data_IF_475289715994
#
_entry.id   IF_475289715994
#
_cell.length_a   1.000
_cell.length_b   1.000
_cell.length_c   1.000
_cell.angle_alpha   90.00
_cell.angle_beta   90.00
_cell.angle_gamma   90.00
#
_symmetry.space_group_name_H-M   'P 1'
#
loop_
_entity.id
_entity.type
_entity.pdbx_description
1 polymer ?
#
# COMPACT_ATOMS: atom_id res chain seq x y z
N UNK A 1 15.10 -1.14 -9.81
CA UNK A 1 14.55 -0.13 -8.88
C UNK A 1 14.12 -1.73 -8.73
N UNK A 2 13.67 -2.38 -7.25
CA UNK A 2 12.91 -3.19 -7.21
C UNK A 2 11.45 -3.20 -6.78
N UNK A 3 10.07 -4.20 -6.71
CA UNK A 3 9.41 -3.87 -6.22
C UNK A 3 9.28 -3.82 -4.66
N UNK A 4 10.25 -4.50 -3.87
CA UNK A 4 10.17 -4.60 -2.57
C UNK A 4 10.60 -3.67 -2.10
N UNK A 5 11.77 -3.26 -2.61
CA UNK A 5 12.24 -1.77 -2.00
C UNK A 5 11.77 -0.53 -2.40
N UNK A 6 10.52 -0.46 -3.23
CA UNK A 6 9.76 0.79 -3.47
C UNK A 6 8.56 0.35 -2.21
N UNK A 7 8.44 -0.52 -2.03
CA UNK A 7 7.57 -0.96 -1.47
C UNK A 7 7.94 -0.74 0.13
N UNK A 8 9.02 -0.75 0.81
CA UNK A 8 9.61 -0.69 2.23
C UNK A 8 9.55 0.94 2.15
N UNK A 9 10.50 1.64 1.34
CA UNK A 9 10.23 2.62 1.22
C UNK A 9 9.02 3.43 1.21
N UNK A 10 8.10 3.01 1.31
CA UNK A 10 6.77 3.39 1.51
C UNK A 10 5.70 2.61 1.83
N UNK A 11 5.97 2.43 3.71
CA UNK A 11 4.63 1.37 3.92
C UNK A 11 3.43 1.57 4.22
N UNK A 12 2.54 2.77 3.47
CA UNK A 12 1.43 2.65 3.76
C UNK A 12 1.06 3.21 2.62
N UNK A 13 1.34 2.76 1.39
CA UNK A 13 1.18 2.86 -0.07
C UNK A 13 -0.24 1.82 -0.53
N UNK A 14 -0.98 2.09 -1.43
CA UNK A 14 -1.88 1.08 -1.90
C UNK A 14 -0.92 0.70 -3.09
N UNK A 15 -1.85 -0.85 -3.36
CA UNK A 15 -1.41 -1.62 -4.61
C UNK A 15 -1.46 -0.81 -6.44
N UNK A 16 -2.64 0.00 -6.02
CA UNK A 16 -2.90 0.96 -7.00
C UNK A 16 -1.07 1.86 -7.32
N UNK A 17 -1.12 2.73 -6.54
CA UNK A 17 -0.12 3.91 -6.13
C UNK A 17 1.14 2.80 -6.20
N UNK A 18 1.57 1.80 -5.88
CA UNK A 18 2.25 0.76 -6.27
C UNK A 18 2.54 0.73 -7.54
N UNK A 19 1.75 0.23 -8.07
CA UNK A 19 1.64 0.20 -9.71
C UNK A 19 1.86 1.31 -10.55
N UNK A 20 1.21 1.91 -10.22
CA UNK A 20 1.78 3.57 -10.94
C UNK A 20 3.34 4.02 -10.48
N UNK A 21 4.02 4.04 -9.37
CA UNK A 21 5.09 4.19 -8.68
C UNK A 21 6.31 2.99 -9.72
N UNK A 22 5.69 1.61 -9.84
CA UNK A 22 6.21 0.54 -10.96
C UNK A 22 5.91 1.16 -12.42
N UNK A 23 5.03 1.83 -12.76
CA UNK A 23 5.28 2.09 -14.32
C UNK A 23 6.12 3.08 -14.48
N UNK A 24 6.03 4.54 -13.67
CA UNK A 24 7.12 5.50 -13.98
C UNK A 24 8.60 5.00 -13.83
N UNK A 25 9.06 3.52 -13.12
CA UNK A 25 10.23 3.28 -12.95
C UNK A 25 10.36 2.38 -14.01
N UNK A 26 9.53 1.92 -15.34
CA UNK A 26 9.41 1.64 -16.26
C UNK A 26 9.09 -0.25 -16.18
N UNK A 27 8.53 -0.56 -15.18
CA UNK A 27 8.04 -2.07 -14.82
C UNK A 27 6.49 -2.15 -15.05
N UNK A 28 6.17 -2.49 -16.16
CA UNK A 28 4.22 -2.76 -16.13
C UNK A 28 4.21 -4.20 -15.33
N UNK A 29 3.47 -4.09 -14.48
CA UNK A 29 2.76 -5.06 -13.64
C UNK A 29 1.44 -4.34 -13.41
N UNK A 30 0.60 -6.09 -13.56
CA UNK A 30 -1.21 -5.51 -13.18
C UNK A 30 -0.99 -5.50 -11.48
N UNK A 31 -2.14 -4.96 -11.11
CA UNK A 31 -2.88 -4.64 -9.43
C UNK A 31 -2.91 -6.91 -9.14
N UNK A 32 -3.59 -7.29 -9.80
CA UNK A 32 -4.08 -8.83 -9.39
C UNK A 32 -2.38 -9.23 -9.73
N UNK A 33 -1.21 -8.98 -10.55
CA UNK A 33 -0.17 -9.66 -9.96
C UNK A 33 0.56 -9.44 -8.88
N UNK A 34 0.33 -7.84 -8.30
CA UNK A 34 0.81 -7.35 -6.89
C UNK A 34 0.30 -8.59 -6.09
N UNK A 35 -0.79 -8.12 -5.85
CA UNK A 35 -1.27 -9.11 -5.06
C UNK A 35 -1.03 -10.18 -4.67
N UNK A 36 -0.97 -11.30 -5.92
CA UNK A 36 -0.48 -12.74 -5.65
C UNK A 36 0.90 -12.59 -5.69
N UNK A 37 1.86 -11.71 -5.78
CA UNK A 37 3.29 -11.25 -5.55
C UNK A 37 3.59 -11.35 -4.24
N UNK A 38 2.47 -10.55 -3.44
CA UNK A 38 2.75 -10.22 -2.60
C UNK A 38 2.15 -11.55 -1.06
N UNK A 39 0.47 -11.98 -1.81
CA UNK A 39 0.44 -12.91 -0.79
C UNK A 39 1.05 -14.46 -0.95
N UNK A 40 1.64 -14.49 -2.24
CA UNK A 40 2.58 -15.65 -2.07
C UNK A 40 4.01 -15.72 -1.17
N UNK A 41 4.07 -14.57 -0.69
CA UNK A 41 5.35 -13.89 0.07
C UNK A 41 4.62 -14.06 0.99
N UNK A 42 3.24 -14.24 1.84
CA UNK A 42 2.96 -14.31 3.25
C UNK A 42 3.07 -12.14 3.19
N UNK A 43 2.94 -11.35 2.45
CA UNK A 43 3.32 -10.25 2.73
C UNK A 43 2.00 -9.28 2.78
N UNK A 44 1.42 -9.53 4.12
CA UNK A 44 0.02 -9.10 4.26
C UNK A 44 -0.01 -7.20 4.83
N UNK A 45 -0.63 -6.45 4.13
CA UNK A 45 -0.73 -5.01 5.32
C UNK A 45 -1.28 -5.29 6.59
N UNK A 46 0.20 -4.90 7.62
CA UNK A 46 -0.66 -4.63 9.08
C UNK A 46 -1.56 -3.61 9.02
N UNK A 47 -3.17 -4.24 9.32
CA UNK A 47 -3.80 -3.30 9.39
C UNK A 47 -3.42 -2.04 10.69
N UNK A 48 -3.45 -0.77 10.16
CA UNK A 48 -2.94 0.10 11.35
C UNK A 48 -4.30 0.27 12.38
N UNK A 49 -3.57 0.50 13.64
CA UNK A 49 -4.75 1.40 14.67
C UNK A 49 -5.96 2.42 13.68
N UNK A 50 -6.95 2.22 13.58
CA UNK A 50 -7.86 3.36 12.97
C UNK A 50 -7.45 4.53 14.02
N UNK A 51 -7.80 6.02 13.10
CA UNK A 51 -8.04 6.85 14.18
C UNK A 51 -8.74 7.44 14.50
N UNK A 52 -8.63 7.07 15.99
CA UNK A 52 -9.78 7.56 16.87
C UNK A 52 -10.46 8.24 16.50
N UNK A 53 -11.97 8.33 16.59
CA UNK A 53 -12.67 8.98 16.43
C UNK A 53 -12.72 10.52 17.59
N UNK A 54 -12.41 11.37 16.54
CA UNK A 54 -12.44 12.84 17.69
C UNK A 54 -14.09 12.93 18.07
N UNK A 55 -14.12 12.46 18.77
CA UNK A 55 -16.08 13.00 19.61
C UNK A 55 -15.58 14.81 20.20
N UNK A 56 -15.02 15.32 19.81
CA UNK A 56 -14.96 16.75 20.18
C UNK A 56 -16.20 17.72 18.94
N UNK A 57 -16.84 17.21 18.94
CA UNK A 57 -18.34 18.54 18.41
C UNK A 57 -19.01 18.84 19.32
N UNK A 58 -18.93 20.28 19.68
CA UNK A 58 -19.56 20.56 20.93
C UNK A 58 -21.57 21.34 20.15
N UNK A 59 -22.17 20.17 20.69
CA UNK A 59 -23.56 20.18 20.45
C UNK A 59 -23.95 21.53 21.31
N UNK A 60 -24.27 22.46 20.14
CA UNK A 60 -25.15 23.27 20.75
C UNK A 60 -26.40 23.74 20.28
#
# INVERSE_FOLDING_TARGET
MDILALWEARKDISLEELRIALVEAGLTVSVAGLHRFFARRGMTRKKRLGMPSSKTAPTS
#
